data_IF_202827964302
#
_entry.id   IF_202827964302
#
_cell.length_a   1.000
_cell.length_b   1.000
_cell.length_c   1.000
_cell.angle_alpha   90.00
_cell.angle_beta   90.00
_cell.angle_gamma   90.00
#
_symmetry.space_group_name_H-M   'P 1'
#
loop_
_entity.id
_entity.type
_entity.pdbx_description
1 polymer ?
#
# COMPACT_ATOMS: atom_id res chain seq x y z
N UNK A 1 -46.81 -17.40 29.35
CA UNK A 1 -46.49 -18.46 27.92
C UNK A 1 -45.75 -18.40 26.75
N UNK A 2 -44.85 -19.35 27.12
CA UNK A 2 -43.07 -18.72 26.55
C UNK A 2 -42.60 -19.01 24.77
N UNK A 3 -42.72 -18.09 24.39
CA UNK A 3 -41.75 -18.36 23.25
C UNK A 3 -40.35 -18.08 23.24
N UNK A 4 -39.11 -18.76 23.22
CA UNK A 4 -38.03 -18.79 23.64
C UNK A 4 -36.73 -18.20 22.24
N UNK A 5 -36.35 -17.43 22.51
CA UNK A 5 -35.31 -17.00 21.63
C UNK A 5 -34.11 -18.26 21.66
N UNK A 6 -33.93 -18.69 20.55
CA UNK A 6 -32.95 -19.70 20.13
C UNK A 6 -31.84 -18.42 19.58
N UNK A 7 -30.88 -18.48 20.17
CA UNK A 7 -29.02 -18.23 19.76
C UNK A 7 -28.65 -19.08 18.85
N UNK A 8 -28.88 -18.31 17.79
CA UNK A 8 -27.61 -19.44 16.91
C UNK A 8 -26.24 -19.28 17.57
N UNK A 9 -25.66 -20.44 17.88
CA UNK A 9 -24.66 -20.61 18.05
C UNK A 9 -24.09 -20.53 17.20
N UNK A 10 -22.74 -19.71 16.80
CA UNK A 10 -21.74 -20.08 15.42
C UNK A 10 -20.97 -21.12 15.87
N UNK A 11 -20.84 -21.91 14.12
CA UNK A 11 -20.50 -23.17 14.33
C UNK A 11 -18.88 -22.95 14.61
N UNK A 12 -18.20 -23.73 15.21
CA UNK A 12 -16.99 -23.59 15.52
C UNK A 12 -16.07 -24.21 14.26
N UNK A 13 -15.52 -23.99 13.41
CA UNK A 13 -14.44 -23.78 12.11
C UNK A 13 -13.99 -25.43 12.25
N UNK A 14 -13.91 -26.09 11.44
CA UNK A 14 -13.36 -27.40 11.53
C UNK A 14 -11.67 -27.24 11.30
N UNK A 15 -11.04 -28.23 11.92
CA UNK A 15 -9.49 -27.69 12.36
C UNK A 15 -8.25 -28.43 11.78
N UNK A 16 -9.08 -28.57 10.31
CA UNK A 16 -8.47 -29.56 9.29
C UNK A 16 -7.99 -28.90 8.40
N UNK A 17 -8.46 -27.94 7.76
CA UNK A 17 -7.90 -26.81 6.91
C UNK A 17 -8.20 -27.62 5.08
N UNK A 18 -8.81 -28.49 5.01
CA UNK A 18 -8.72 -29.65 4.04
C UNK A 18 -10.40 -29.12 3.81
N UNK A 19 -11.02 -27.84 2.86
CA UNK A 19 -12.08 -27.75 2.21
C UNK A 19 -12.91 -26.66 2.14
N UNK A 20 -12.20 -25.37 3.04
CA UNK A 20 -12.58 -23.96 2.48
C UNK A 20 -12.73 -23.45 1.15
N UNK A 21 -14.02 -23.70 0.49
CA UNK A 21 -13.91 -23.16 -0.83
C UNK A 21 -13.93 -21.20 -0.67
N UNK A 22 -13.15 -20.66 -1.34
CA UNK A 22 -12.39 -19.77 -2.11
C UNK A 22 -12.77 -18.73 -2.27
N UNK A 23 -14.28 -18.08 -2.46
CA UNK A 23 -15.55 -17.53 -3.65
C UNK A 23 -14.11 -16.89 -4.66
N UNK A 24 -14.01 -16.68 -5.63
CA UNK A 24 -13.19 -15.85 -6.65
C UNK A 24 -14.00 -14.21 -6.80
N UNK A 25 -12.96 -13.69 -6.29
CA UNK A 25 -12.87 -12.06 -6.76
C UNK A 25 -13.14 -11.56 -5.43
N UNK A 26 -13.19 -12.16 -4.19
CA UNK A 26 -13.02 -11.57 -2.78
C UNK A 26 -11.81 -11.89 -2.35
N UNK A 27 -11.61 -10.93 -1.48
CA UNK A 27 -10.18 -10.66 -0.83
C UNK A 27 -10.49 -11.73 0.11
N UNK A 28 -9.76 -13.23 -0.12
CA UNK A 28 -9.16 -14.09 1.35
C UNK A 28 -8.12 -13.93 2.14
N UNK A 29 -7.83 -13.64 3.06
CA UNK A 29 -6.30 -13.14 3.84
C UNK A 29 -6.46 -14.30 5.03
N UNK A 30 -7.36 -14.62 5.25
CA UNK A 30 -7.37 -15.50 6.65
C UNK A 30 -6.36 -16.88 6.78
N UNK A 31 -5.89 -16.60 5.49
CA UNK A 31 -4.91 -17.82 5.73
C UNK A 31 -3.44 -17.55 4.31
N UNK A 32 -2.91 -17.12 4.72
CA UNK A 32 -1.87 -16.24 3.69
C UNK A 32 -1.81 -14.71 3.34
N UNK A 33 -0.93 -14.79 2.49
CA UNK A 33 -0.34 -12.93 2.38
C UNK A 33 -1.45 -12.62 1.55
N UNK A 34 -1.56 -10.80 1.35
CA UNK A 34 -2.28 -9.76 1.43
C UNK A 34 -1.58 -9.69 -0.52
N UNK A 35 -0.17 -10.10 -0.12
CA UNK A 35 0.22 -9.78 -1.80
C UNK A 35 1.21 -10.85 -1.94
N UNK A 36 1.08 -11.76 -3.48
CA UNK A 36 1.87 -12.68 -3.20
C UNK A 36 2.40 -12.35 -5.06
N UNK A 37 3.49 -12.35 -5.37
CA UNK A 37 4.25 -12.20 -6.60
C UNK A 37 5.43 -13.49 -6.77
N UNK A 38 5.06 -14.45 -7.70
CA UNK A 38 5.81 -15.65 -8.46
C UNK A 38 6.40 -15.76 -9.33
N UNK A 39 7.51 -15.93 -9.68
CA UNK A 39 8.26 -16.45 -10.75
C UNK A 39 8.02 -14.55 -11.98
N UNK A 40 7.83 -13.52 -11.26
CA UNK A 40 7.31 -12.53 -12.09
C UNK A 40 8.18 -11.88 -12.66
N UNK A 41 8.59 -11.73 -14.30
CA UNK A 41 9.54 -11.36 -15.46
C UNK A 41 9.50 -10.34 -16.16
N UNK A 42 9.61 -8.93 -16.27
CA UNK A 42 9.43 -7.97 -16.83
C UNK A 42 10.85 -7.56 -17.71
N UNK A 43 10.32 -7.67 -18.78
CA UNK A 43 11.18 -7.12 -20.11
C UNK A 43 10.60 -5.87 -21.03
N UNK A 44 11.60 -4.97 -20.97
CA UNK A 44 11.44 -3.92 -22.16
C UNK A 44 12.52 -3.71 -23.37
N UNK A 45 11.99 -4.34 -24.23
CA UNK A 45 12.81 -4.73 -25.31
C UNK A 45 13.54 -5.91 -25.06
N UNK A 46 15.34 -5.44 -24.65
CA UNK A 46 16.50 -6.34 -24.94
C UNK A 46 16.94 -6.63 -23.04
N UNK A 47 15.99 -5.61 -22.26
CA UNK A 47 16.22 -5.03 -20.72
C UNK A 47 15.44 -5.75 -20.04
N UNK A 48 16.23 -6.29 -18.86
CA UNK A 48 15.30 -7.22 -17.87
C UNK A 48 15.17 -6.50 -16.73
N UNK A 49 14.08 -5.44 -16.91
CA UNK A 49 13.84 -5.23 -15.52
C UNK A 49 12.98 -5.89 -14.33
N UNK A 50 12.78 -6.47 -14.30
CA UNK A 50 12.09 -7.73 -13.25
C UNK A 50 12.77 -9.05 -13.46
N UNK A 51 13.52 -10.14 -12.74
CA UNK A 51 14.01 -11.15 -13.50
C UNK A 51 13.71 -12.35 -12.21
N UNK A 52 12.23 -13.43 -12.28
CA UNK A 52 11.89 -13.96 -11.27
C UNK A 52 11.55 -14.03 -9.90
N UNK A 53 10.95 -12.46 -9.82
CA UNK A 53 10.62 -12.25 -8.66
C UNK A 53 9.78 -12.83 -7.85
N UNK A 54 10.22 -13.27 -6.96
CA UNK A 54 9.20 -13.93 -6.13
C UNK A 54 9.28 -12.77 -4.58
N UNK A 55 8.27 -12.56 -4.29
CA UNK A 55 7.65 -11.78 -2.62
C UNK A 55 6.43 -11.81 -2.34
N UNK A 56 6.34 -11.76 -1.01
CA UNK A 56 5.05 -11.62 -0.54
C UNK A 56 4.78 -10.82 0.87
N UNK A 57 3.89 -10.63 0.78
CA UNK A 57 3.83 -9.82 2.08
C UNK A 57 2.34 -9.96 2.73
N UNK A 58 2.57 -10.16 4.02
CA UNK A 58 1.93 -10.49 4.99
C UNK A 58 0.32 -9.66 5.15
N UNK A 59 -1.12 -10.13 5.70
CA UNK A 59 -2.06 -9.30 5.84
C UNK A 59 -1.25 -8.36 6.97
N UNK A 60 -1.90 -7.01 7.16
CA UNK A 60 -1.54 -5.77 8.37
C UNK A 60 -0.04 -5.56 8.17
N UNK A 61 1.22 -6.39 7.22
CA UNK A 61 2.61 -5.99 7.93
C UNK A 61 2.77 -4.71 6.94
N UNK A 62 3.70 -4.05 7.42
CA UNK A 62 4.81 -2.87 6.70
C UNK A 62 6.01 -3.33 6.66
N UNK A 63 6.00 -3.36 4.92
CA UNK A 63 7.67 -4.37 4.44
C UNK A 63 8.01 -2.82 3.91
N UNK A 64 9.06 -2.51 3.93
CA UNK A 64 10.09 -1.83 3.72
C UNK A 64 11.19 -2.54 2.63
N UNK A 65 11.05 -1.94 1.40
CA UNK A 65 11.47 -2.27 0.03
C UNK A 65 12.40 -1.72 -0.20
N UNK A 66 13.78 -2.14 -0.36
CA UNK A 66 15.39 -0.99 -0.53
C UNK A 66 16.16 -1.72 -1.74
N UNK A 67 16.99 -1.21 -2.10
CA UNK A 67 17.85 -1.83 -3.44
C UNK A 67 18.34 -0.30 -3.94
N UNK A 68 19.57 -0.20 -4.71
CA UNK A 68 20.04 0.06 -5.98
C UNK A 68 18.82 1.23 -7.25
N UNK A 69 19.38 2.04 -7.84
CA UNK A 69 18.60 2.22 -8.67
C UNK A 69 19.16 1.73 -9.46
N UNK A 70 17.60 1.28 -10.12
CA UNK A 70 17.48 0.41 -11.61
C UNK A 70 17.39 -1.06 -10.87
N UNK A 71 17.86 -1.55 -9.52
CA UNK A 71 16.93 -2.73 -9.15
C UNK A 71 15.79 -3.03 -9.38
N UNK A 72 14.64 -2.44 -9.76
CA UNK A 72 13.73 -2.80 -10.24
C UNK A 72 12.47 -2.36 -9.35
N UNK A 73 12.44 -1.42 -8.41
CA UNK A 73 11.18 -1.08 -7.25
C UNK A 73 10.30 -0.26 -7.85
N UNK A 74 10.54 0.38 -8.79
CA UNK A 74 9.18 0.80 -9.62
C UNK A 74 8.82 0.26 -10.52
N UNK A 75 9.25 -1.08 -11.44
CA UNK A 75 8.74 -1.84 -12.30
C UNK A 75 7.84 -2.74 -11.15
N UNK A 76 8.18 -3.24 -10.53
CA UNK A 76 7.47 -4.02 -9.29
C UNK A 76 6.28 -3.27 -8.91
N UNK A 77 6.57 -2.02 -8.70
CA UNK A 77 4.79 -1.52 -8.13
C UNK A 77 4.03 -1.19 -9.38
N UNK A 78 4.48 -0.83 -10.57
CA UNK A 78 3.78 -0.61 -11.83
C UNK A 78 3.07 -1.54 -12.44
N UNK A 79 4.58 -3.15 -12.06
CA UNK A 79 2.84 -4.38 -12.32
C UNK A 79 1.89 -4.80 -11.01
N UNK A 80 2.23 -4.49 -10.22
CA UNK A 80 1.07 -4.33 -8.86
C UNK A 80 0.09 -3.40 -9.25
N UNK A 81 0.13 -2.41 -9.63
CA UNK A 81 -0.66 -1.47 -9.66
C UNK A 81 -1.42 -1.46 -11.31
N UNK A 82 -0.50 -2.51 -12.05
CA UNK A 82 -1.10 -2.87 -13.35
C UNK A 82 -1.00 -1.79 -14.58
N UNK A 83 0.05 -1.00 -14.06
CA UNK A 83 1.17 0.10 -15.17
C UNK A 83 1.38 -0.63 -16.24
N UNK A 84 2.47 -1.48 -15.73
CA UNK A 84 2.90 -2.45 -16.68
C UNK A 84 2.06 -3.93 -16.68
N UNK A 85 2.16 -4.36 -17.37
CA UNK A 85 1.37 -5.53 -17.56
C UNK A 85 1.23 -6.32 -18.90
N UNK A 86 0.98 -7.71 -19.22
CA UNK A 86 1.26 -8.21 -20.63
C UNK A 86 0.51 -7.31 -21.64
N UNK A 87 -0.51 -6.19 -21.56
CA UNK A 87 -0.70 -5.51 -22.36
C UNK A 87 -0.14 -4.72 -23.28
N UNK A 88 0.85 -3.84 -22.78
CA UNK A 88 2.14 -3.04 -22.99
C UNK A 88 3.38 -2.99 -22.59
N UNK A 89 3.85 -4.34 -21.83
CA UNK A 89 5.60 -4.82 -21.62
C UNK A 89 5.30 -6.44 -22.28
N UNK A 90 6.29 -7.53 -22.23
CA UNK A 90 6.68 -8.48 -21.74
C UNK A 90 6.65 -9.21 -20.16
N UNK A 91 5.42 -8.95 -19.59
CA UNK A 91 5.35 -9.59 -18.59
C UNK A 91 4.77 -10.91 -18.36
N UNK A 92 5.29 -11.92 -17.40
CA UNK A 92 5.06 -13.28 -17.20
C UNK A 92 5.23 -13.75 -15.25
N UNK A 93 4.50 -14.45 -15.17
CA UNK A 93 4.77 -14.85 -13.65
C UNK A 93 3.23 -14.86 -13.83
N UNK A 94 3.03 -14.62 -12.17
CA UNK A 94 1.62 -14.52 -11.44
C UNK A 94 2.00 -13.42 -10.39
N UNK A 95 0.41 -12.24 -10.26
CA UNK A 95 0.49 -11.36 -9.26
C UNK A 95 -1.26 -11.62 -8.75
N UNK A 96 -1.01 -12.12 -7.29
CA UNK A 96 -1.92 -11.85 -6.60
C UNK A 96 -2.31 -10.82 -5.47
N UNK A 97 -3.50 -10.30 -5.25
CA UNK A 97 -4.23 -10.18 -4.47
C UNK A 97 -4.97 -10.63 -3.15
N UNK A 98 -4.64 -11.11 -2.17
CA UNK A 98 -5.19 -12.13 -0.94
C UNK A 98 -5.15 -13.45 -2.19
N UNK A 99 -5.74 -14.19 -1.74
CA UNK A 99 -5.12 -15.78 -2.70
C UNK A 99 -6.41 -15.85 -3.68
N UNK A 100 -7.18 -15.43 -3.98
CA UNK A 100 -7.89 -15.41 -5.30
C UNK A 100 -8.21 -13.97 -6.57
N UNK A 101 -7.97 -12.98 -6.46
CA UNK A 101 -7.42 -11.57 -7.42
C UNK A 101 -6.29 -11.58 -7.77
N UNK A 102 -6.69 -12.11 -9.20
CA UNK A 102 -4.80 -12.16 -10.65
C UNK A 102 -5.25 -10.78 -10.91
N UNK A 103 -4.18 -9.76 -10.08
CA UNK A 103 -3.71 -8.40 -10.54
C UNK A 103 -3.37 -8.54 -12.25
N UNK A 104 -2.80 -9.49 -12.77
CA UNK A 104 -2.35 -10.05 -13.97
C UNK A 104 -3.27 -9.27 -15.01
N UNK A 105 -4.67 -9.75 -14.73
CA UNK A 105 -5.43 -10.30 -15.86
C UNK A 105 -6.44 -8.36 -15.60
N UNK A 106 -6.30 -7.67 -14.41
CA UNK A 106 -7.00 -6.09 -14.43
C UNK A 106 -6.45 -5.25 -15.04
N UNK A 107 -6.72 -4.25 -15.07
CA UNK A 107 -7.01 -2.41 -15.29
C UNK A 107 -6.63 -2.02 -13.94
N UNK A 108 -5.86 -1.00 -14.24
CA UNK A 108 -5.23 0.14 -12.99
C UNK A 108 -6.33 0.13 -12.47
N UNK A 109 -7.75 1.04 -13.29
CA UNK A 109 -8.67 1.19 -12.31
C UNK A 109 -9.33 -0.01 -11.43
N UNK A 110 -9.59 -1.17 -12.19
CA UNK A 110 -9.80 -1.99 -11.26
C UNK A 110 -9.03 -2.23 -10.56
N UNK A 111 -7.68 -2.78 -10.46
CA UNK A 111 -6.52 -2.81 -9.13
C UNK A 111 -6.95 -1.55 -8.04
N UNK A 112 -7.26 -0.19 -7.94
CA UNK A 112 -7.33 0.38 -7.30
C UNK A 112 -8.88 0.55 -6.59
N UNK A 113 -9.67 -0.30 -7.55
CA UNK A 113 -11.62 -0.54 -6.47
C UNK A 113 -11.21 -1.49 -5.52
N UNK A 114 -9.81 -2.59 -6.28
CA UNK A 114 -9.95 -3.70 -5.18
C UNK A 114 -9.43 -3.83 -3.82
N UNK A 115 -8.68 -2.33 -3.09
CA UNK A 115 -8.29 -2.04 -2.40
C UNK A 115 -6.56 -1.52 -2.51
N UNK A 116 -5.97 -1.11 -3.88
CA UNK A 116 -4.52 -1.29 -3.69
C UNK A 116 -4.32 0.25 -3.98
N UNK A 117 -4.31 1.57 -3.14
CA UNK A 117 -3.77 2.37 -2.99
C UNK A 117 -2.22 2.56 -3.35
N UNK A 118 -1.82 3.31 -4.38
CA UNK A 118 -0.23 3.80 -4.64
C UNK A 118 -0.44 5.65 -4.34
N UNK A 119 0.29 5.65 -3.76
CA UNK A 119 1.10 6.93 -3.77
C UNK A 119 1.77 7.30 -5.19
N UNK A 120 2.03 8.46 -5.73
CA UNK A 120 3.12 8.25 -6.51
C UNK A 120 3.99 9.59 -6.09
N UNK A 121 5.53 9.38 -6.91
CA UNK A 121 6.17 10.59 -6.26
C UNK A 121 5.88 12.00 -6.11
N UNK A 122 4.95 12.57 -6.84
CA UNK A 122 4.50 13.93 -7.18
C UNK A 122 3.20 14.05 -6.48
N UNK A 123 3.22 14.92 -5.29
CA UNK A 123 1.77 14.95 -4.58
C UNK A 123 0.78 15.29 -5.49
N UNK A 124 -0.65 14.24 -5.65
CA UNK A 124 -1.61 14.71 -6.42
C UNK A 124 -2.62 15.13 -5.74
N UNK A 125 -2.57 16.57 -4.79
CA UNK A 125 -3.60 17.33 -4.49
C UNK A 125 -4.46 18.29 -5.06
N UNK A 126 -5.37 18.13 -4.78
CA UNK A 126 -6.27 19.53 -5.50
C UNK A 126 -5.91 20.96 -4.53
N UNK A 127 -5.44 21.38 -5.20
CA UNK A 127 -4.64 22.52 -4.63
C UNK A 127 -5.09 23.99 -4.44
N UNK A 128 -6.51 24.04 -5.05
CA UNK A 128 -7.39 25.21 -4.83
C UNK A 128 -8.42 24.48 -3.76
N UNK A 129 -8.42 23.38 -3.41
CA UNK A 129 -9.74 23.36 -2.34
C UNK A 129 -8.62 22.87 -1.04
N UNK A 130 -9.84 23.23 -0.21
CA UNK A 130 -9.17 23.00 1.16
C UNK A 130 -8.75 21.65 1.74
N UNK A 131 -8.10 21.40 2.36
CA UNK A 131 -7.92 20.01 3.13
C UNK A 131 -8.75 19.03 3.28
N UNK A 132 -9.93 19.36 3.75
CA UNK A 132 -11.22 18.96 4.22
C UNK A 132 -12.10 18.19 2.77
N UNK A 133 -11.70 19.69 1.82
CA UNK A 133 -12.72 19.22 0.09
C UNK A 133 -11.92 18.05 -0.16
N UNK A 134 -10.41 18.08 -0.12
CA UNK A 134 -9.63 16.84 -0.83
C UNK A 134 -9.87 15.44 -0.23
N UNK A 135 -9.87 15.08 1.44
CA UNK A 135 -10.21 14.49 1.93
C UNK A 135 -11.87 13.75 1.71
N UNK A 136 -12.48 14.74 1.20
CA UNK A 136 -14.23 14.47 1.22
C UNK A 136 -14.56 13.73 -0.42
N UNK A 137 -13.45 14.72 -1.33
CA UNK A 137 -13.12 14.23 -3.29
C UNK A 137 -12.84 12.72 -2.75
N UNK A 138 -11.62 12.42 -1.84
CA UNK A 138 -10.90 11.21 -2.07
C UNK A 138 -11.54 10.16 -1.57
N UNK A 139 -13.49 10.29 -0.76
CA UNK A 139 -13.89 8.99 0.02
C UNK A 139 -14.51 8.60 -0.91
N UNK A 140 -14.95 7.28 -0.66
CA UNK A 140 -14.71 5.89 -1.73
C UNK A 140 -16.42 6.01 -2.00
N UNK A 141 -17.28 6.61 -2.83
CA UNK A 141 -18.00 6.89 -2.84
C UNK A 141 -19.22 5.85 -4.16
N UNK A 142 -20.18 5.52 -3.75
CA UNK A 142 -20.96 4.78 -4.56
C UNK A 142 -21.31 5.88 -5.73
N UNK A 143 -20.81 5.44 -6.55
CA UNK A 143 -20.92 6.27 -8.24
C UNK A 143 -22.21 5.94 -8.90
N UNK A 144 -23.35 5.40 -8.27
CA UNK A 144 -24.45 5.68 -8.59
C UNK A 144 -25.05 7.10 -8.76
N UNK A 145 -25.23 7.86 -10.17
CA UNK A 145 -25.18 9.68 -10.44
C UNK A 145 -26.10 10.43 -9.36
N UNK A 146 -26.84 9.57 -9.11
CA UNK A 146 -28.54 9.60 -8.23
C UNK A 146 -27.73 9.68 -7.02
N UNK A 147 -26.87 9.17 -6.44
CA UNK A 147 -26.30 9.42 -5.30
C UNK A 147 -25.51 11.09 -4.67
N UNK A 148 -24.78 10.98 -6.07
CA UNK A 148 -23.85 12.21 -5.98
C UNK A 148 -24.51 13.82 -6.36
N UNK A 149 -25.76 13.82 -6.54
CA UNK A 149 -26.71 14.87 -6.71
C UNK A 149 -27.37 15.43 -5.05
N UNK A 150 -27.46 14.45 -4.24
CA UNK A 150 -27.82 14.29 -3.30
C UNK A 150 -26.79 14.40 -1.62
N UNK A 151 -25.68 13.64 -2.55
CA UNK A 151 -24.83 13.75 -1.35
C UNK A 151 -24.21 14.96 -0.38
N UNK A 152 -25.38 14.76 0.56
CA UNK A 152 -24.82 15.58 1.44
C UNK A 152 -24.08 14.66 2.47
N UNK A 153 -23.00 14.88 3.25
CA UNK A 153 -21.41 14.08 4.14
C UNK A 153 -22.74 13.26 4.40
N UNK A 154 -22.70 12.13 4.91
CA UNK A 154 -23.25 11.63 6.40
C UNK A 154 -22.29 11.94 7.74
N UNK A 155 -23.10 11.63 8.74
CA UNK A 155 -22.26 11.71 10.23
C UNK A 155 -21.23 11.17 10.00
N UNK A 156 -21.16 9.85 9.38
CA UNK A 156 -20.34 8.80 8.92
C UNK A 156 -18.63 9.59 8.37
N UNK A 157 -19.02 10.14 7.24
CA UNK A 157 -18.22 10.86 6.31
C UNK A 157 -17.18 11.83 7.21
N UNK A 158 -18.37 12.91 8.00
CA UNK A 158 -17.66 13.58 8.47
C UNK A 158 -17.05 13.31 9.65
N UNK A 159 -17.28 12.07 10.63
CA UNK A 159 -16.25 11.59 11.38
C UNK A 159 -15.38 10.75 10.74
N UNK A 160 -14.95 10.35 9.57
CA UNK A 160 -13.92 9.53 8.70
C UNK A 160 -13.14 11.26 8.04
N UNK A 161 -13.38 11.96 7.95
CA UNK A 161 -12.39 12.98 7.37
C UNK A 161 -12.01 13.83 8.81
N UNK A 162 -12.89 13.57 10.04
CA UNK A 162 -11.78 14.08 10.88
C UNK A 162 -11.18 13.11 11.82
N UNK A 163 -11.15 11.60 11.78
CA UNK A 163 -10.07 11.21 12.00
C UNK A 163 -8.81 11.45 10.97
N UNK A 164 -9.53 11.00 9.93
CA UNK A 164 -8.58 11.02 8.43
C UNK A 164 -7.68 12.50 8.94
N UNK A 165 -8.04 13.79 9.69
CA UNK A 165 -7.36 14.67 9.66
C UNK A 165 -6.23 14.26 10.91
N UNK A 166 -6.80 13.92 12.07
CA UNK A 166 -6.05 13.41 12.69
C UNK A 166 -4.94 12.93 12.91
N UNK A 167 -5.48 11.61 12.54
CA UNK A 167 -4.29 10.58 12.09
C UNK A 167 -2.64 11.18 11.23
N UNK A 168 -3.29 12.09 10.28
CA UNK A 168 -2.59 12.84 9.07
C UNK A 168 -1.78 14.15 9.92
N UNK A 169 -2.27 14.71 11.18
CA UNK A 169 -1.94 15.75 12.02
C UNK A 169 -2.16 17.04 11.08
N UNK A 170 -3.24 16.83 10.62
CA UNK A 170 -3.89 18.04 9.66
C UNK A 170 -4.96 19.07 9.88
N UNK A 171 -5.31 18.30 11.12
CA UNK A 171 -6.75 19.30 11.55
C UNK A 171 -6.78 21.26 11.48
N UNK A 172 -5.37 21.80 12.20
CA UNK A 172 -5.38 23.08 11.98
C UNK A 172 -5.37 23.42 10.71
N UNK A 173 -4.84 22.34 9.72
CA UNK A 173 -5.10 23.01 8.31
C UNK A 173 -6.49 22.41 7.74
N UNK A 174 -7.61 22.04 8.52
CA UNK A 174 -8.31 21.38 7.87
C UNK A 174 -9.33 22.66 6.41
N UNK A 175 -9.45 23.48 7.03
CA UNK A 175 -9.87 24.63 5.84
C UNK A 175 -9.24 25.53 5.15
N UNK A 176 -7.70 25.11 5.41
CA UNK A 176 -6.64 25.96 4.42
C UNK A 176 -6.53 25.27 2.93
N UNK A 177 -6.33 26.11 1.93
CA UNK A 177 -6.13 25.42 0.60
C UNK A 177 -5.04 24.56 0.53
N UNK A 178 -4.94 23.40 0.05
CA UNK A 178 -3.90 22.42 -0.02
C UNK A 178 -2.73 22.86 -0.62
N UNK A 179 -2.94 24.25 -1.69
CA UNK A 179 -1.71 24.68 -2.30
C UNK A 179 -0.97 25.46 -1.45
N UNK A 180 -1.48 25.94 -0.37
CA UNK A 180 -0.26 26.44 0.83
C UNK A 180 -0.05 25.55 1.74
N UNK A 181 0.41 24.34 1.87
CA UNK A 181 0.56 23.43 3.02
C UNK A 181 1.90 23.56 2.14
N UNK A 182 2.73 22.84 3.37
CA UNK A 182 4.15 22.63 2.72
C UNK A 182 4.36 21.76 2.06
N UNK A 183 5.53 21.43 1.94
CA UNK A 183 5.45 19.83 1.06
C UNK A 183 5.71 18.50 1.81
N UNK A 184 5.83 18.39 3.39
CA UNK A 184 5.51 17.25 3.90
C UNK A 184 3.97 17.26 4.42
N UNK A 185 3.55 18.49 4.29
CA UNK A 185 1.48 18.23 4.61
C UNK A 185 1.00 18.09 3.60
N UNK A 186 1.70 18.43 2.22
CA UNK A 186 1.04 17.99 1.00
C UNK A 186 1.32 16.14 0.74
N UNK A 187 1.66 15.68 1.21
CA UNK A 187 2.79 14.08 1.49
C UNK A 187 1.72 13.64 1.95
N UNK A 188 1.57 14.47 3.33
CA UNK A 188 0.49 13.75 4.75
C UNK A 188 -0.96 13.46 4.54
N UNK A 189 -1.60 14.94 3.66
CA UNK A 189 -2.83 14.89 2.74
C UNK A 189 -3.18 13.87 1.85
N UNK A 190 -1.94 13.58 0.85
CA UNK A 190 -2.04 12.31 -0.16
C UNK A 190 -2.53 11.69 0.39
N UNK A 191 -1.72 10.89 1.84
CA UNK A 191 -1.88 9.69 1.80
C UNK A 191 -3.83 9.64 2.85
N UNK A 192 -3.65 10.91 3.46
CA UNK A 192 -5.31 10.99 3.72
C UNK A 192 -6.29 10.41 2.61
N UNK A 193 -6.04 11.16 1.80
CA UNK A 193 -6.76 11.18 0.65
C UNK A 193 -7.14 9.59 0.22
N UNK A 194 -5.74 9.08 -0.04
CA UNK A 194 -5.69 7.46 0.33
C UNK A 194 -6.42 6.85 1.24
N UNK A 195 -6.18 6.92 2.28
CA UNK A 195 -7.17 6.02 3.70
C UNK A 195 -8.22 6.35 3.41
N UNK A 196 -8.82 7.65 2.62
CA UNK A 196 -10.08 7.67 2.33
C UNK A 196 -11.33 6.38 1.94
N UNK A 197 -9.82 6.23 1.00
CA UNK A 197 -10.37 4.97 -0.01
C UNK A 197 -10.14 3.90 0.76
N UNK A 198 -10.30 3.48 2.08
CA UNK A 198 -10.28 1.98 2.22
C UNK A 198 -9.21 1.30 2.38
N UNK A 199 -7.70 1.22 1.59
CA UNK A 199 -7.09 0.66 0.78
C UNK A 199 -6.61 -0.54 1.63
N UNK A 200 -6.71 -2.16 1.35
CA UNK A 200 -6.37 -3.28 1.56
C UNK A 200 -4.37 -3.00 1.67
N UNK A 201 -4.20 -2.84 1.02
CA UNK A 201 -2.64 -2.63 0.35
C UNK A 201 -2.15 -1.23 -0.16
N UNK A 202 -1.00 -0.49 0.92
CA UNK A 202 -1.27 0.74 0.64
C UNK A 202 0.32 0.62 0.09
N UNK A 203 0.39 1.29 -1.22
CA UNK A 203 2.06 1.39 -1.85
C UNK A 203 2.39 2.63 -1.69
N UNK A 204 3.74 2.84 -1.46
CA UNK A 204 4.10 4.05 -0.91
C UNK A 204 5.66 3.85 -1.69
N UNK A 205 5.92 5.08 -2.78
CA UNK A 205 7.14 4.98 -3.62
C UNK A 205 7.96 6.40 -3.19
N UNK A 206 9.03 5.78 -2.36
CA UNK A 206 9.90 7.24 -2.00
C UNK A 206 9.34 8.33 -0.80
N UNK A 207 8.43 8.01 -0.25
CA UNK A 207 7.06 8.69 0.67
C UNK A 207 7.73 10.22 0.97
N UNK A 208 9.13 10.35 1.65
CA UNK A 208 10.10 11.36 2.80
C UNK A 208 10.86 12.00 1.85
N UNK A 209 11.06 11.90 0.01
CA UNK A 209 11.74 12.51 -0.89
C UNK A 209 11.49 14.53 -0.68
N UNK A 210 12.58 15.19 -0.64
CA UNK A 210 12.16 16.39 0.08
C UNK A 210 11.61 16.91 0.98
N UNK A 211 11.86 16.00 1.98
CA UNK A 211 11.24 16.46 3.61
C UNK A 211 11.98 16.84 4.34
N UNK A 212 11.86 17.47 4.85
CA UNK A 212 12.79 17.58 6.38
C UNK A 212 12.75 16.32 7.48
N UNK A 213 13.45 16.82 8.28
CA UNK A 213 13.81 15.44 9.66
C UNK A 213 12.44 15.27 10.42
N UNK A 214 11.90 16.48 10.43
CA UNK A 214 10.79 16.78 11.28
C UNK A 214 9.55 16.15 10.57
N UNK A 215 9.32 16.28 9.47
CA UNK A 215 8.79 15.83 8.47
C UNK A 215 8.56 14.52 8.21
N UNK A 216 9.59 13.67 7.98
CA UNK A 216 9.74 12.52 8.40
C UNK A 216 9.83 11.89 9.45
N UNK A 217 9.64 12.55 10.19
CA UNK A 217 9.59 12.14 12.16
C UNK A 217 7.81 11.68 12.19
N UNK A 218 7.38 12.67 11.75
CA UNK A 218 5.88 12.95 11.65
C UNK A 218 5.65 11.88 10.94
N UNK A 219 5.64 11.39 9.39
CA UNK A 219 5.41 10.62 8.41
C UNK A 219 5.33 9.63 8.63
N UNK A 220 6.80 8.73 9.63
CA UNK A 220 7.10 7.47 10.28
C UNK A 220 6.15 7.13 11.54
N UNK A 221 5.91 8.12 12.14
CA UNK A 221 4.78 7.58 13.11
C UNK A 221 3.50 7.38 12.66
N UNK A 222 2.76 8.27 11.71
CA UNK A 222 1.86 8.24 10.69
C UNK A 222 1.67 6.63 10.51
N UNK A 223 2.87 6.18 10.03
CA UNK A 223 2.77 5.06 9.05
C UNK A 223 2.91 3.72 9.82
N UNK A 224 3.15 4.00 11.11
CA UNK A 224 3.73 3.22 12.57
C UNK A 224 2.20 3.16 13.20
N UNK A 225 1.07 4.08 13.36
CA UNK A 225 -0.21 3.87 13.58
C UNK A 225 -0.87 3.45 12.45
N UNK A 226 -0.68 3.17 11.45
CA UNK A 226 -1.80 2.28 10.36
C UNK A 226 -1.20 1.04 10.49
N UNK A 227 0.13 0.20 10.84
CA UNK A 227 0.35 -1.29 11.33
C UNK A 227 -1.03 -1.65 11.45
N UNK A 228 -1.15 -2.85 11.35
CA UNK A 228 -2.40 -3.83 11.93
C UNK A 228 -3.83 -3.26 10.79
N UNK A 229 -4.09 -2.41 10.66
CA UNK A 229 -5.18 -2.56 10.05
C UNK A 229 -4.76 -1.27 8.62
N UNK A 230 -3.50 -1.23 8.42
CA UNK A 230 -3.98 -1.49 6.65
C UNK A 230 -2.33 -2.23 6.64
N UNK A 231 -1.96 -3.12 5.30
CA UNK A 231 -0.70 -3.68 4.78
C UNK A 231 -0.39 -2.61 3.64
N UNK A 232 0.92 -2.18 3.90
CA UNK A 232 1.73 -1.06 3.54
C UNK A 232 3.46 -2.13 2.73
N UNK A 233 3.25 -1.39 1.71
CA UNK A 233 4.76 -1.47 1.28
C UNK A 233 5.33 -0.47 0.69
N UNK A 234 6.37 0.17 1.16
CA UNK A 234 7.38 1.65 1.50
C UNK A 234 8.65 0.93 0.69
N UNK A 235 8.58 1.42 -0.49
CA UNK A 235 10.19 1.95 -1.22
C UNK A 235 10.55 2.76 -1.20
N UNK A 236 11.78 2.74 -0.57
CA UNK A 236 12.52 3.50 0.03
C UNK A 236 14.71 3.29 -0.03
N UNK A 237 15.20 4.49 -0.09
CA UNK A 237 16.30 4.75 -0.17
C UNK A 237 16.97 5.36 1.08
N UNK A 238 16.36 5.94 1.85
CA UNK A 238 16.55 6.63 3.15
C UNK A 238 16.46 5.87 4.35
N UNK A 239 17.55 4.97 4.95
CA UNK A 239 18.23 4.06 5.90
C UNK A 239 17.58 4.71 7.20
N UNK A 240 17.45 5.45 7.68
CA UNK A 240 17.01 6.75 8.64
C UNK A 240 15.59 5.91 8.76
N UNK A 241 15.20 6.28 8.07
CA UNK A 241 13.43 5.95 7.73
C UNK A 241 12.74 4.81 8.07
N UNK A 242 13.59 4.17 6.93
CA UNK A 242 13.83 2.61 6.99
C UNK A 242 13.51 1.94 8.38
N UNK A 243 14.37 2.39 9.37
CA UNK A 243 14.96 1.88 10.49
C UNK A 243 13.65 2.18 11.23
N UNK A 244 13.27 3.82 11.22
CA UNK A 244 12.06 4.24 11.93
C UNK A 244 11.00 3.37 11.56
N UNK A 245 10.84 3.11 10.31
CA UNK A 245 9.86 2.32 9.84
C UNK A 245 9.78 0.40 10.36
N UNK A 246 11.36 0.11 10.26
CA UNK A 246 11.23 -1.35 10.16
C UNK A 246 11.25 -1.69 11.71
N UNK A 247 11.54 -1.10 12.69
CA UNK A 247 11.95 -0.97 13.92
C UNK A 247 12.63 -2.38 14.11
N UNK A 248 12.63 -3.07 15.75
CA UNK A 248 13.59 -4.20 15.66
C UNK A 248 12.93 -5.59 14.31
N UNK A 249 12.03 -5.58 14.85
CA UNK A 249 11.34 -6.52 13.90
C UNK A 249 10.59 -6.12 12.66
N UNK A 250 10.69 -5.16 12.10
CA UNK A 250 10.09 -5.08 11.16
C UNK A 250 10.74 -5.94 9.73
N UNK A 251 10.12 -6.26 8.58
CA UNK A 251 10.47 -6.91 7.26
C UNK A 251 11.46 -5.89 6.40
N UNK A 252 12.60 -6.12 6.16
CA UNK A 252 12.64 -5.57 5.03
C UNK A 252 13.48 -6.29 4.21
N UNK A 253 13.01 -6.30 2.80
CA UNK A 253 13.14 -6.77 1.52
C UNK A 253 14.45 -6.24 1.07
N UNK A 254 15.63 -6.85 0.14
CA UNK A 254 16.67 -6.01 -0.65
C UNK A 254 15.88 -6.51 -2.15
N UNK A 255 15.68 -5.85 -3.38
CA UNK A 255 15.91 -5.56 -4.52
C UNK A 255 16.86 -5.31 -5.26
N UNK A 256 17.78 -6.49 -5.88
CA UNK A 256 18.96 -6.04 -6.90
C UNK A 256 18.78 -6.67 -7.97
N UNK A 257 18.96 -6.46 -9.43
CA UNK A 257 19.13 -6.75 -10.64
C UNK A 257 17.60 -7.53 -11.15
N UNK A 258 16.34 -6.96 -10.10
CA UNK A 258 15.25 -7.46 -10.43
C UNK A 258 14.95 -8.67 -9.96
N UNK A 259 15.25 -9.10 -9.00
CA UNK A 259 15.19 -10.43 -8.09
C UNK A 259 15.45 -9.49 -6.31
N UNK A 260 14.62 -10.36 -5.25
CA UNK A 260 14.96 -10.45 -4.32
C UNK A 260 16.28 -11.04 -3.65
N UNK A 261 17.01 -10.10 -3.72
CA UNK A 261 18.71 -10.28 -3.09
C UNK A 261 19.10 -10.98 -1.51
N UNK A 262 18.19 -10.16 -0.73
CA UNK A 262 18.07 -10.52 0.68
C UNK A 262 16.89 -9.98 1.32
N UNK A 263 15.98 -10.86 2.02
CA UNK A 263 14.94 -10.50 3.02
C UNK A 263 15.22 -11.12 4.85
N UNK A 264 14.72 -10.04 5.50
CA UNK A 264 14.92 -10.11 6.89
C UNK A 264 14.53 -8.87 7.92
N UNK A 265 15.21 -9.14 8.92
CA UNK A 265 15.81 -7.62 9.88
C UNK A 265 16.35 -6.73 9.18
N UNK A 266 16.05 -5.32 9.14
CA UNK A 266 16.77 -4.12 9.27
C UNK A 266 18.73 -5.01 9.68
N UNK A 267 19.09 -5.30 10.40
CA UNK A 267 20.00 -5.23 11.50
C UNK A 267 21.01 -6.41 10.21
N UNK A 268 20.19 -7.82 9.70
CA UNK A 268 19.89 -8.99 9.18
C UNK A 268 21.22 -8.68 7.88
N UNK A 269 20.22 -7.70 7.20
CA UNK A 269 20.31 -7.51 5.74
C UNK A 269 21.02 -6.51 5.57
N UNK A 270 22.06 -5.56 6.29
CA UNK A 270 22.89 -4.91 6.39
C UNK A 270 24.19 -5.21 6.74
N UNK A 271 23.74 -6.68 7.14
CA UNK A 271 25.38 -7.70 7.60
C UNK A 271 25.68 -8.48 6.63
N UNK A 272 24.65 -8.60 5.40
CA UNK A 272 24.52 -9.67 4.30
C UNK A 272 25.75 -9.14 3.45
N UNK A 273 26.79 -9.95 3.36
CA UNK A 273 27.83 -9.18 1.79
C UNK A 273 27.41 -9.10 0.74
N UNK A 274 26.49 -9.79 0.62
CA UNK A 274 25.77 -9.51 -0.98
C UNK A 274 25.14 -8.26 -1.12
N UNK A 275 24.70 -7.86 -0.08
CA UNK A 275 23.76 -6.66 0.06
C UNK A 275 24.85 -5.98 0.18
N UNK A 276 25.67 -5.95 0.52
CA UNK A 276 26.94 -4.63 0.97
C UNK A 276 27.79 -4.46 -0.77
N UNK A 277 27.72 -5.31 -1.72
CA UNK A 277 28.40 -5.47 -2.46
C UNK A 277 27.60 -4.71 -3.55
N UNK A 278 26.36 -5.41 -3.38
CA UNK A 278 25.40 -4.77 -4.57
C UNK A 278 25.29 -3.01 -4.34
N UNK A 279 25.56 -2.28 -3.33
CA UNK A 279 25.87 -1.09 -2.56
C UNK A 279 27.27 -0.43 -2.79
N UNK A 280 27.90 -1.18 -3.10
CA UNK A 280 29.30 -0.70 -3.41
C UNK A 280 29.83 -1.01 -4.17
N UNK A 281 29.73 -1.98 -4.96
CA UNK A 281 29.52 -2.49 -6.07
C UNK A 281 29.72 -1.61 -7.58
N UNK A 282 29.36 -0.40 -6.92
CA UNK A 282 29.31 0.24 -9.00
C UNK A 282 29.95 1.89 -8.67
#
# INVERSE_FOLDING_TARGET
MNAALEHGQAESGDATGLGRVLEPGTIDVSHGPILYLEDVTVRFGGFRALNTLNLSIDHGELRCVIGPNGAGKTTMMDVITGKTGPRNANVSGRVFLGQTIDLMRMTEPRIAQVGIGRKFQKPTVFEQHAVWENLELAMKADKRWWSSLRARLTGAGHRRIEETLALTGLEDEAYRPAGLLSHGQKQRLEIGMLLMQQPQLLLLDEPVAGMTDEETTQLASLLNGLRGSCSMMVVEHDMEFVAALAGAAGKVTVLAEGSVLAEGTLDSVKRDERVIESYLGR
#
